data_IF_781669451357
#
_entry.id   IF_781669451357
#
_cell.length_a   1.000
_cell.length_b   1.000
_cell.length_c   1.000
_cell.angle_alpha   90.00
_cell.angle_beta   90.00
_cell.angle_gamma   90.00
#
_symmetry.space_group_name_H-M   'P 1'
#
loop_
_entity.id
_entity.type
_entity.pdbx_description
1 polymer ?
#
# COMPACT_ATOMS: atom_id res chain seq x y z
N UNK A 1 -21.65 -13.35 -1.79
CA UNK A 1 -20.17 -12.91 -2.14
C UNK A 1 -19.25 -12.49 -2.67
N UNK A 2 -18.66 -11.30 -3.10
CA UNK A 2 -17.57 -10.74 -3.99
C UNK A 2 -16.67 -12.21 -4.31
N UNK A 3 -16.19 -12.67 -5.49
CA UNK A 3 -15.20 -13.45 -5.69
C UNK A 3 -13.94 -12.46 -5.51
N UNK A 4 -12.87 -13.36 -4.31
CA UNK A 4 -11.57 -13.25 -3.82
C UNK A 4 -11.19 -12.80 -4.86
N UNK A 5 -10.09 -11.76 -4.76
CA UNK A 5 -8.76 -11.75 -5.96
C UNK A 5 -7.61 -13.17 -5.25
N UNK A 6 -6.53 -13.06 -6.18
CA UNK A 6 -5.35 -14.20 -6.09
C UNK A 6 -4.20 -13.01 -6.09
N UNK A 7 -3.26 -13.75 -5.75
CA UNK A 7 -1.91 -13.40 -6.17
C UNK A 7 -1.19 -12.71 -7.59
N UNK A 8 -2.02 -13.39 -8.62
CA UNK A 8 -2.05 -13.06 -10.19
C UNK A 8 -2.82 -11.41 -10.00
N UNK A 9 -3.50 -10.84 -9.16
CA UNK A 9 -4.46 -9.67 -9.46
C UNK A 9 -3.77 -8.56 -8.90
N UNK A 10 -2.32 -9.08 -7.95
CA UNK A 10 -1.69 -8.27 -7.34
C UNK A 10 -0.89 -7.02 -7.78
N UNK A 11 -0.12 -7.45 -9.22
CA UNK A 11 0.42 -6.32 -9.76
C UNK A 11 -0.09 -5.59 -10.51
N UNK A 12 -1.59 -5.97 -10.74
CA UNK A 12 -2.35 -4.98 -10.77
C UNK A 12 -2.95 -3.77 -10.33
N UNK A 13 -3.27 -4.28 -9.17
CA UNK A 13 -3.54 -3.15 -8.64
C UNK A 13 -2.30 -2.16 -7.91
N UNK A 14 -0.79 -2.96 -7.71
CA UNK A 14 -0.12 -1.97 -7.57
C UNK A 14 0.42 -1.21 -8.64
N UNK A 15 0.20 -0.94 -9.62
CA UNK A 15 0.57 -0.41 -10.73
C UNK A 15 -0.88 0.87 -10.84
N UNK A 16 -1.98 0.13 -10.58
CA UNK A 16 -3.28 1.28 -10.60
C UNK A 16 -3.04 2.35 -9.14
N UNK A 17 -2.36 1.63 -7.99
CA UNK A 17 -1.85 2.67 -6.57
C UNK A 17 -0.89 3.37 -6.96
N UNK A 18 0.22 3.04 -7.74
CA UNK A 18 1.56 3.73 -8.11
C UNK A 18 0.89 4.88 -9.09
N UNK A 19 -0.03 4.46 -10.30
CA UNK A 19 -0.51 5.31 -10.78
C UNK A 19 -1.25 6.94 -10.26
N UNK A 20 -1.99 6.03 -9.04
CA UNK A 20 -2.98 7.33 -8.79
C UNK A 20 -1.83 7.98 -7.01
N UNK A 21 -0.65 7.60 -6.90
CA UNK A 21 0.19 7.94 -5.94
C UNK A 21 1.66 7.74 -5.89
N UNK A 22 2.39 8.45 -6.19
CA UNK A 22 3.89 8.09 -6.25
C UNK A 22 4.40 8.10 -4.68
N UNK A 23 3.49 8.17 -4.16
CA UNK A 23 4.23 7.89 -2.53
C UNK A 23 3.20 6.26 -2.26
N UNK A 24 2.80 5.74 -2.93
CA UNK A 24 2.42 4.41 -2.92
C UNK A 24 4.11 3.51 -2.09
N UNK A 25 4.07 2.90 -1.22
CA UNK A 25 5.02 2.35 -0.92
C UNK A 25 4.67 1.04 0.60
N UNK A 26 5.48 -0.22 0.38
CA UNK A 26 5.67 -0.76 1.65
C UNK A 26 6.36 -0.19 2.51
N UNK A 27 5.42 -0.33 4.04
CA UNK A 27 5.98 -0.23 5.18
C UNK A 27 6.56 -1.34 6.24
N UNK A 28 7.64 -1.17 6.23
CA UNK A 28 8.82 -2.82 6.73
C UNK A 28 8.22 -4.10 5.85
N UNK A 29 7.80 -5.05 6.58
CA UNK A 29 7.77 -6.12 6.08
C UNK A 29 6.19 -6.58 5.99
N UNK A 30 5.24 -5.88 6.85
CA UNK A 30 4.17 -6.41 6.86
C UNK A 30 2.83 -5.33 6.68
N UNK A 31 3.07 -4.15 6.23
CA UNK A 31 2.14 -2.95 5.96
C UNK A 31 2.47 -2.41 4.25
N UNK A 32 1.53 -1.66 4.16
CA UNK A 32 1.28 -0.35 3.17
C UNK A 32 0.97 0.36 2.90
N UNK A 33 1.81 1.92 2.42
CA UNK A 33 0.66 3.06 2.65
C UNK A 33 -0.38 2.91 1.51
N UNK A 34 -1.64 3.55 1.89
CA UNK A 34 -3.03 3.80 1.24
C UNK A 34 -3.37 5.38 0.89
N UNK A 35 -2.51 6.13 1.66
CA UNK A 35 -2.79 7.68 1.54
C UNK A 35 -1.87 8.90 1.19
N UNK A 36 -1.95 9.48 0.67
CA UNK A 36 -1.38 10.63 0.43
C UNK A 36 -2.00 11.35 1.01
N UNK A 37 -0.70 12.47 1.86
CA UNK A 37 -1.39 13.23 3.11
C UNK A 37 -1.59 14.66 1.62
N UNK A 38 -0.59 14.82 1.52
CA UNK A 38 -0.77 16.50 0.40
C UNK A 38 -1.48 16.24 -0.53
N UNK A 39 -2.00 15.04 -0.87
CA UNK A 39 -3.14 15.05 -2.69
C UNK A 39 -4.48 14.52 -1.90
N UNK A 40 -5.43 14.98 -1.29
CA UNK A 40 -6.62 14.82 -0.84
C UNK A 40 -7.11 13.85 -2.55
N UNK A 41 -7.08 14.46 -3.91
CA UNK A 41 -7.58 13.78 -4.83
C UNK A 41 -7.12 12.54 -5.41
N UNK A 42 -5.94 12.37 -5.17
CA UNK A 42 -5.26 10.94 -5.16
C UNK A 42 -5.75 9.81 -4.32
N UNK A 43 -6.26 10.54 -3.27
CA UNK A 43 -6.72 9.96 -1.95
C UNK A 43 -8.33 8.64 -2.56
N UNK A 44 -8.91 10.06 -3.07
CA UNK A 44 -10.31 9.71 -3.69
C UNK A 44 -10.09 8.46 -4.83
N UNK A 45 -8.63 8.63 -6.17
CA UNK A 45 -8.79 7.26 -6.59
C UNK A 45 -7.90 6.68 -5.97
N UNK A 46 -7.83 6.32 -4.87
CA UNK A 46 -7.22 5.14 -4.33
C UNK A 46 -8.38 4.63 -3.67
N UNK A 47 -9.19 5.08 -3.24
CA UNK A 47 -10.13 4.68 -2.47
C UNK A 47 -11.12 3.90 -3.57
N UNK A 48 -10.84 4.11 -4.27
CA UNK A 48 -11.58 3.67 -5.64
C UNK A 48 -11.41 2.64 -6.35
N UNK A 49 -9.80 2.30 -6.44
CA UNK A 49 -9.43 1.60 -6.60
C UNK A 49 -9.37 0.20 -5.69
N UNK A 50 -9.23 0.85 -4.45
CA UNK A 50 -9.02 0.02 -3.33
C UNK A 50 -10.87 -1.01 -3.33
N UNK A 51 -11.64 0.02 -3.41
CA UNK A 51 -12.93 -0.35 -3.52
C UNK A 51 -13.62 -1.81 -4.81
N UNK A 52 -13.08 -1.72 -6.07
CA UNK A 52 -13.53 -2.42 -7.42
C UNK A 52 -12.52 -3.34 -7.30
N UNK A 53 -11.32 -3.29 -6.75
CA UNK A 53 -10.62 -4.54 -6.30
C UNK A 53 -11.13 -5.56 -5.08
N UNK A 54 -11.69 -5.04 -3.88
CA UNK A 54 -12.49 -5.42 -3.14
C UNK A 54 -11.52 -5.94 -2.02
N UNK A 55 -12.05 -7.07 -0.95
CA UNK A 55 -11.27 -7.53 -0.13
C UNK A 55 -9.71 -8.16 -0.74
N UNK A 56 -8.71 -7.77 0.46
CA UNK A 56 -7.58 -8.01 -0.27
C UNK A 56 -6.57 -8.54 1.14
N UNK A 57 -7.37 -8.49 2.25
CA UNK A 57 -6.23 -8.56 3.53
C UNK A 57 -5.76 -9.88 3.61
N UNK A 58 -6.27 -11.11 2.61
CA UNK A 58 -5.72 -12.14 2.59
C UNK A 58 -4.17 -11.81 1.56
N UNK A 59 -3.91 -11.23 0.84
CA UNK A 59 -2.97 -10.65 -0.12
C UNK A 59 -1.94 -9.75 0.72
N UNK A 60 -2.15 -9.52 1.55
CA UNK A 60 -1.32 -8.47 2.54
C UNK A 60 0.20 -8.11 1.73
N UNK A 61 0.59 -9.86 2.29
CA UNK A 61 2.00 -9.46 2.02
C UNK A 61 2.71 -9.87 0.45
N UNK A 62 2.02 -10.57 -0.35
CA UNK A 62 1.92 -10.19 -1.87
C UNK A 62 1.97 -9.08 -2.39
N UNK A 63 1.31 -8.08 -1.95
CA UNK A 63 1.16 -6.56 -2.27
C UNK A 63 2.34 -6.21 -1.76
N UNK A 64 2.76 -6.15 -0.71
CA UNK A 64 4.26 -5.66 0.04
C UNK A 64 5.30 -6.50 -0.51
N UNK A 65 5.29 -7.57 -0.85
CA UNK A 65 6.25 -8.33 -1.96
C UNK A 65 6.35 -7.61 -2.71
N UNK A 66 5.13 -7.20 -3.74
CA UNK A 66 4.81 -6.83 -5.10
C UNK A 66 5.48 -4.88 -5.24
N UNK A 67 5.09 -4.35 -3.91
CA UNK A 67 5.90 -3.24 -3.72
C UNK A 67 7.39 -3.15 -3.65
N UNK A 68 8.01 -4.07 -2.71
CA UNK A 68 8.88 -3.97 -3.00
C UNK A 68 10.34 -4.39 -3.91
N UNK A 69 9.49 -5.35 -5.40
CA UNK A 69 10.05 -5.37 -6.10
C UNK A 69 10.04 -4.47 -7.12
N UNK A 70 9.01 -3.53 -6.64
CA UNK A 70 9.16 -2.42 -7.93
C UNK A 70 10.23 -0.81 -7.02
N UNK A 71 10.81 -1.18 -5.92
CA UNK A 71 11.67 -0.31 -5.05
C UNK A 71 10.95 0.71 -4.09
N UNK A 72 9.78 0.06 -4.17
CA UNK A 72 8.97 1.07 -3.63
C UNK A 72 8.42 0.60 -2.31
N UNK A 73 9.78 1.06 -1.01
CA UNK A 73 9.34 0.54 0.12
C UNK A 73 10.35 1.21 1.47
N UNK A 74 9.32 1.55 2.70
CA UNK A 74 10.39 2.20 3.83
C UNK A 74 10.87 1.07 4.97
N UNK A 75 11.77 1.24 5.54
CA UNK A 75 12.70 0.21 6.04
C UNK A 75 12.42 1.01 7.36
N UNK A 76 11.69 0.13 8.53
CA UNK A 76 11.12 0.65 10.03
C UNK A 76 12.63 0.73 10.88
N UNK A 77 13.63 0.08 9.84
CA UNK A 77 15.06 0.06 11.08
C UNK A 77 15.63 1.29 11.23
N UNK A 78 15.36 2.50 10.52
CA UNK A 78 15.40 3.53 10.72
C UNK A 78 14.27 4.60 11.23
N UNK A 79 13.28 4.05 12.12
CA UNK A 79 12.34 5.00 12.62
C UNK A 79 13.58 5.64 14.32
N UNK A 80 14.15 6.28 14.16
CA UNK A 80 15.17 6.60 15.58
C UNK A 80 13.91 6.13 16.92
N UNK A 81 14.48 5.94 17.71
CA UNK A 81 13.79 5.45 19.12
C UNK A 81 13.95 6.24 19.90
N UNK A 82 14.03 7.50 19.78
CA UNK A 82 13.82 9.06 20.01
C UNK A 82 13.29 9.89 19.54
N UNK A 83 12.46 9.36 18.47
CA UNK A 83 11.04 10.26 18.57
C UNK A 83 9.92 10.00 20.03
N UNK A 84 10.11 10.84 20.54
CA UNK A 84 9.35 10.34 21.82
C UNK A 84 7.89 10.21 22.19
N UNK A 85 7.73 9.79 23.01
CA UNK A 85 6.33 9.31 23.99
C UNK A 85 5.68 10.58 23.77
N UNK A 86 4.59 10.61 22.78
CA UNK A 86 3.67 11.64 22.98
C UNK A 86 2.86 11.76 24.15
N UNK A 87 3.09 12.57 24.70
CA UNK A 87 2.18 12.54 26.32
C UNK A 87 0.80 12.91 26.34
#
# INVERSE_FOLDING_TARGET
MPKLKTAADVPQLVDALIDASPDIAAIGDDMFCVIDLDRPDANAKIEAILEEFGPRDHLLLDIVACLKNRGRFISLDRWPAEAGTIH
#
